data_IF_677491563878
#
_entry.id   IF_677491563878
#
_cell.length_a   1.000
_cell.length_b   1.000
_cell.length_c   1.000
_cell.angle_alpha   90.00
_cell.angle_beta   90.00
_cell.angle_gamma   90.00
#
_symmetry.space_group_name_H-M   'P 1'
#
loop_
_entity.id
_entity.type
_entity.pdbx_description
1 polymer ?
#
# COMPACT_ATOMS: atom_id res chain seq x y z
N UNK A 1 23.16 9.92 -56.60
CA UNK A 1 23.43 8.11 -57.09
C UNK A 1 23.28 7.39 -56.28
N UNK A 2 22.52 5.90 -56.89
CA UNK A 2 22.97 4.63 -56.70
C UNK A 2 22.45 4.66 -55.36
N UNK A 3 21.11 4.11 -54.97
CA UNK A 3 20.20 2.80 -55.08
C UNK A 3 21.07 1.96 -54.79
N UNK A 4 20.93 0.68 -53.57
CA UNK A 4 20.40 -0.51 -54.28
C UNK A 4 19.57 -1.10 -53.25
N UNK A 5 18.56 -1.45 -53.66
CA UNK A 5 17.41 -2.76 -53.22
C UNK A 5 18.08 -3.88 -53.43
N UNK A 6 17.82 -4.55 -52.19
CA UNK A 6 17.75 -6.58 -52.18
C UNK A 6 16.68 -6.91 -51.28
N UNK A 7 15.80 -7.36 -51.58
CA UNK A 7 14.85 -8.11 -51.12
C UNK A 7 15.21 -9.66 -51.30
N UNK A 8 14.84 -10.94 -50.49
CA UNK A 8 14.86 -12.02 -50.76
C UNK A 8 14.07 -12.21 -49.60
N UNK A 9 12.91 -12.67 -49.30
CA UNK A 9 12.04 -14.08 -49.71
C UNK A 9 11.79 -15.81 -48.90
N UNK A 10 10.77 -15.79 -48.81
CA UNK A 10 9.97 -16.95 -48.12
C UNK A 10 10.61 -17.96 -47.94
N UNK A 11 10.43 -18.67 -47.14
CA UNK A 11 10.39 -20.12 -46.78
C UNK A 11 9.05 -20.73 -45.74
N UNK A 12 7.91 -21.06 -46.35
CA UNK A 12 6.92 -21.94 -45.64
C UNK A 12 7.41 -23.02 -44.77
N UNK A 13 6.62 -23.58 -43.96
CA UNK A 13 6.41 -24.70 -43.22
C UNK A 13 6.30 -25.54 -42.56
N UNK A 14 5.21 -25.89 -41.62
CA UNK A 14 5.30 -27.30 -40.94
C UNK A 14 4.29 -27.21 -39.95
N UNK A 15 2.81 -27.17 -40.29
CA UNK A 15 1.80 -27.18 -39.55
C UNK A 15 2.06 -28.60 -38.71
N UNK A 16 2.12 -28.41 -37.35
CA UNK A 16 1.71 -29.64 -36.26
C UNK A 16 0.86 -29.10 -35.14
N UNK A 17 -0.35 -30.16 -35.52
CA UNK A 17 -1.60 -30.21 -34.80
C UNK A 17 -1.33 -31.75 -33.60
N UNK A 18 -1.52 -30.95 -32.46
CA UNK A 18 -1.97 -32.08 -31.55
C UNK A 18 -2.94 -31.89 -30.28
N UNK A 19 -3.79 -31.78 -31.01
CA UNK A 19 -4.88 -31.79 -29.63
C UNK A 19 -4.93 -33.06 -28.28
N UNK A 20 -4.58 -32.58 -27.23
CA UNK A 20 -5.23 -33.67 -25.92
C UNK A 20 -5.51 -32.24 -25.31
N UNK A 21 -7.03 -32.16 -24.80
CA UNK A 21 -7.58 -31.59 -23.45
C UNK A 21 -7.01 -32.48 -22.54
N UNK A 22 -7.25 -32.22 -21.04
CA UNK A 22 -7.97 -32.68 -19.99
C UNK A 22 -8.65 -31.17 -19.13
N UNK A 23 -9.66 -30.97 -18.98
CA UNK A 23 -10.38 -30.25 -18.12
C UNK A 23 -9.82 -30.89 -16.48
N UNK A 24 -10.31 -29.80 -15.42
CA UNK A 24 -11.00 -29.97 -14.33
C UNK A 24 -9.88 -29.45 -13.38
N UNK A 25 -9.72 -28.27 -12.67
CA UNK A 25 -10.72 -28.19 -11.50
C UNK A 25 -10.45 -26.66 -11.42
N UNK A 26 -11.20 -25.77 -11.28
CA UNK A 26 -11.64 -24.80 -11.14
C UNK A 26 -11.50 -24.92 -9.24
N UNK A 27 -10.43 -24.08 -8.83
CA UNK A 27 -10.41 -23.01 -7.41
C UNK A 27 -9.65 -21.71 -7.62
N UNK A 28 -11.15 -20.82 -7.66
CA UNK A 28 -11.07 -19.49 -7.69
C UNK A 28 -9.41 -18.92 -6.45
N UNK A 29 -8.47 -18.88 -7.21
CA UNK A 29 -7.64 -18.10 -6.25
C UNK A 29 -6.96 -17.37 -7.09
N UNK A 30 -7.63 -15.92 -6.27
CA UNK A 30 -6.91 -14.99 -7.60
C UNK A 30 -5.68 -14.91 -7.47
N UNK A 31 -4.96 -15.10 -9.05
CA UNK A 31 -3.77 -14.38 -9.16
C UNK A 31 -3.14 -13.47 -8.16
N UNK A 32 -2.24 -13.63 -7.04
CA UNK A 32 -1.48 -12.71 -6.35
C UNK A 32 -0.38 -12.34 -7.64
N UNK A 33 -0.79 -10.69 -8.03
CA UNK A 33 0.59 -10.53 -9.32
C UNK A 33 1.78 -10.97 -8.08
N UNK A 34 2.67 -11.82 -7.86
CA UNK A 34 3.57 -11.21 -7.40
C UNK A 34 4.25 -10.15 -8.57
N UNK A 35 4.60 -9.31 -7.55
CA UNK A 35 5.46 -8.73 -7.77
C UNK A 35 6.96 -8.85 -8.11
N UNK A 36 7.37 -9.63 -9.18
CA UNK A 36 8.39 -10.05 -9.55
C UNK A 36 9.73 -9.08 -9.19
N UNK A 37 9.91 -9.55 -7.77
CA UNK A 37 11.11 -8.82 -6.93
C UNK A 37 12.42 -9.52 -8.10
N UNK A 38 12.80 -8.09 -8.42
CA UNK A 38 14.21 -8.17 -9.36
C UNK A 38 15.39 -8.33 -8.45
N UNK A 39 15.10 -9.34 -7.55
CA UNK A 39 16.21 -10.09 -6.55
C UNK A 39 17.35 -10.59 -7.58
N UNK A 40 17.07 -11.04 -8.55
CA UNK A 40 17.57 -12.03 -8.61
C UNK A 40 19.53 -11.31 -9.96
N UNK A 41 19.61 -10.23 -9.85
CA UNK A 41 20.20 -9.01 -9.99
C UNK A 41 20.83 -8.72 -9.36
N UNK A 42 20.87 -8.50 -8.16
CA UNK A 42 21.46 -7.58 -6.86
C UNK A 42 22.25 -8.72 -6.14
N UNK A 43 22.77 -9.79 -6.28
CA UNK A 43 23.63 -11.20 -5.67
C UNK A 43 24.82 -10.99 -6.21
N UNK A 44 25.49 -9.48 -6.99
CA UNK A 44 26.96 -9.86 -7.34
C UNK A 44 27.36 -8.48 -7.30
N UNK A 45 26.49 -7.20 -6.62
CA UNK A 45 26.97 -6.02 -6.56
C UNK A 45 28.00 -5.80 -5.20
N UNK A 46 29.23 -4.79 -5.80
CA UNK A 46 29.95 -4.64 -5.21
C UNK A 46 29.29 -3.25 -3.72
N UNK A 47 29.86 -2.86 -2.84
CA UNK A 47 29.39 -2.15 -2.41
C UNK A 47 28.79 -1.06 -2.87
N UNK A 48 30.04 -0.12 -2.96
CA UNK A 48 30.19 0.66 -4.22
C UNK A 48 28.88 0.92 -5.01
N UNK A 49 28.58 -0.17 -5.39
CA UNK A 49 27.34 -0.49 -6.46
C UNK A 49 26.10 -0.51 -5.98
N UNK A 50 26.40 -0.87 -4.70
CA UNK A 50 25.02 -1.14 -3.96
C UNK A 50 24.33 0.21 -3.26
N UNK A 51 25.10 1.07 -2.93
CA UNK A 51 25.29 2.06 -2.51
C UNK A 51 24.85 3.24 -3.82
N UNK A 52 25.13 3.04 -4.45
CA UNK A 52 24.59 3.93 -5.75
C UNK A 52 23.05 3.45 -6.39
N UNK A 53 23.19 2.76 -6.22
CA UNK A 53 21.77 1.48 -6.43
C UNK A 53 20.62 2.04 -5.31
N UNK A 54 21.01 1.90 -3.83
CA UNK A 54 20.08 2.49 -2.91
C UNK A 54 19.99 4.00 -2.89
N UNK A 55 21.18 4.90 -3.20
CA UNK A 55 21.03 6.25 -3.58
C UNK A 55 19.18 6.33 -4.66
N UNK A 56 19.60 5.80 -5.66
CA UNK A 56 18.32 5.42 -6.86
C UNK A 56 17.18 5.58 -6.96
N UNK A 57 16.71 4.80 -4.99
CA UNK A 57 15.88 4.50 -4.53
C UNK A 57 15.04 5.68 -4.03
N UNK A 58 15.52 6.51 -3.41
CA UNK A 58 14.92 7.83 -2.72
C UNK A 58 14.28 8.54 -3.41
N UNK A 59 14.59 8.97 -5.03
CA UNK A 59 13.49 9.81 -5.36
C UNK A 59 12.68 9.35 -6.15
N UNK A 60 12.60 7.89 -6.03
CA UNK A 60 11.69 7.16 -6.59
C UNK A 60 10.51 6.83 -5.08
N UNK A 61 10.85 7.37 -3.99
CA UNK A 61 10.06 7.60 -3.03
C UNK A 61 9.61 8.40 -2.30
N UNK A 62 10.12 9.30 -2.93
CA UNK A 62 9.62 10.88 -2.61
C UNK A 62 9.00 11.02 -3.34
N UNK A 63 8.85 10.29 -5.09
CA UNK A 63 7.74 10.66 -6.09
C UNK A 63 6.62 9.93 -5.49
N UNK A 64 6.36 8.94 -4.74
CA UNK A 64 5.35 8.30 -4.29
C UNK A 64 4.70 9.10 -2.77
N UNK A 65 5.59 9.61 -2.08
CA UNK A 65 4.94 10.53 -1.60
C UNK A 65 4.39 11.45 -1.76
N UNK A 66 4.84 12.17 -2.99
CA UNK A 66 4.46 13.56 -3.35
C UNK A 66 3.21 13.12 -4.21
N UNK A 67 3.12 11.76 -4.47
CA UNK A 67 1.25 11.40 -5.68
C UNK A 67 0.19 11.00 -4.37
N UNK A 68 0.73 10.70 -3.33
CA UNK A 68 -0.14 10.07 -2.15
C UNK A 68 -0.67 11.82 -1.04
N UNK A 69 0.29 12.38 -1.23
CA UNK A 69 -0.01 13.89 -0.87
C UNK A 69 -0.83 14.95 -1.65
N UNK A 70 -0.50 14.60 -3.43
CA UNK A 70 -1.52 15.14 -4.16
C UNK A 70 -3.54 14.57 -4.01
N UNK A 71 -3.14 13.27 -3.70
CA UNK A 71 -4.23 12.49 -3.63
C UNK A 71 -5.11 13.05 -2.13
N UNK A 72 -4.30 13.47 -0.85
CA UNK A 72 -5.09 13.95 -0.05
C UNK A 72 -5.11 15.01 -0.02
N UNK A 73 -4.56 15.96 -0.49
CA UNK A 73 -5.02 16.97 -1.38
C UNK A 73 -6.55 17.51 -1.47
N UNK A 74 -6.24 16.63 -2.91
CA UNK A 74 -8.01 16.37 -3.95
C UNK A 74 -9.10 15.97 -2.41
N UNK A 75 -8.50 15.16 -2.08
CA UNK A 75 -9.62 14.40 -1.03
C UNK A 75 -10.33 15.46 0.04
N UNK A 76 -9.47 16.28 0.40
CA UNK A 76 -9.54 17.37 1.58
C UNK A 76 -10.37 18.65 0.43
N UNK A 77 -10.06 19.00 -0.06
CA UNK A 77 -10.86 19.85 -1.65
C UNK A 77 -11.92 19.38 -1.50
N UNK A 78 -12.29 18.41 -2.00
CA UNK A 78 -13.98 17.69 -2.36
C UNK A 78 -14.24 17.29 -0.63
N UNK A 79 -13.84 17.85 0.71
CA UNK A 79 -14.62 17.57 2.08
C UNK A 79 -15.14 16.17 2.13
N UNK A 80 -14.11 15.13 1.40
CA UNK A 80 -14.01 14.07 1.75
C UNK A 80 -13.26 13.62 3.24
N UNK A 81 -13.79 13.48 4.38
CA UNK A 81 -12.79 13.31 5.79
C UNK A 81 -12.37 11.95 5.60
N UNK A 82 -13.32 10.81 5.26
CA UNK A 82 -12.74 9.34 5.42
C UNK A 82 -11.47 9.09 4.19
N UNK A 83 -11.48 9.69 3.16
CA UNK A 83 -10.70 9.58 2.20
C UNK A 83 -9.14 10.53 2.62
N UNK A 84 -9.28 11.54 3.47
CA UNK A 84 -8.63 12.41 3.90
C UNK A 84 -7.44 12.01 4.80
N UNK A 85 -8.33 11.18 5.87
CA UNK A 85 -7.55 10.51 6.76
C UNK A 85 -6.94 9.04 6.77
N UNK A 86 -7.77 8.59 5.31
CA UNK A 86 -6.85 7.08 5.18
C UNK A 86 -5.99 7.53 4.16
N UNK A 87 -5.61 8.44 3.29
CA UNK A 87 -4.53 8.61 2.62
C UNK A 87 -3.49 9.97 3.22
N UNK A 88 -4.06 10.55 4.61
CA UNK A 88 -2.90 11.46 5.70
C UNK A 88 -2.69 10.22 5.98
N UNK A 89 -2.65 8.71 6.54
CA UNK A 89 -2.25 7.66 7.48
C UNK A 89 -1.20 6.93 6.34
N UNK A 90 -1.62 6.72 5.08
CA UNK A 90 -0.67 6.37 3.91
C UNK A 90 0.56 6.98 3.90
N UNK A 91 0.23 8.44 3.73
CA UNK A 91 1.27 9.49 3.71
C UNK A 91 2.29 9.78 4.83
N UNK A 92 2.12 9.57 5.37
CA UNK A 92 2.61 9.28 7.23
C UNK A 92 3.66 8.07 7.18
N UNK A 93 2.84 7.07 7.09
CA UNK A 93 3.60 5.65 6.83
C UNK A 93 4.83 5.75 5.72
N UNK A 94 4.56 6.43 4.51
CA UNK A 94 5.51 6.80 3.46
C UNK A 94 6.69 7.23 4.05
N UNK A 95 6.34 8.55 4.40
CA UNK A 95 7.50 9.56 5.02
C UNK A 95 8.19 8.65 6.13
N UNK A 96 7.69 7.90 6.84
CA UNK A 96 8.97 6.73 8.33
C UNK A 96 9.60 6.29 7.04
N UNK A 97 8.90 5.46 5.73
CA UNK A 97 10.03 4.66 5.21
C UNK A 97 11.07 5.57 4.53
N UNK A 98 10.71 6.54 3.91
CA UNK A 98 11.64 7.71 3.36
C UNK A 98 12.95 7.70 4.53
N UNK A 99 12.49 8.94 5.66
CA UNK A 99 13.27 8.78 6.42
C UNK A 99 13.72 7.81 6.71
N UNK A 100 13.60 6.44 7.47
CA UNK A 100 14.12 4.98 7.62
C UNK A 100 15.44 5.29 6.80
N UNK A 101 14.69 5.13 5.29
CA UNK A 101 15.78 4.53 4.40
C UNK A 101 17.06 5.83 4.09
N UNK A 102 16.57 6.34 4.20
CA UNK A 102 18.24 7.89 4.34
C UNK A 102 19.01 7.44 5.38
N UNK A 103 18.53 7.29 6.43
CA UNK A 103 19.54 6.87 7.62
C UNK A 103 20.16 5.18 7.19
N UNK A 104 19.21 4.31 6.75
CA UNK A 104 20.17 3.44 6.09
C UNK A 104 21.19 3.28 4.84
N UNK A 105 20.68 4.17 4.36
CA UNK A 105 21.31 4.67 3.23
C UNK A 105 22.81 5.27 3.71
N UNK A 106 23.12 6.13 4.49
CA UNK A 106 24.16 6.64 5.41
C UNK A 106 24.68 5.79 5.92
N UNK A 107 24.14 4.53 6.43
CA UNK A 107 24.77 3.50 6.94
C UNK A 107 25.49 2.52 6.02
N UNK A 108 24.58 2.38 4.82
CA UNK A 108 25.39 1.51 3.50
C UNK A 108 26.69 2.23 3.10
N UNK A 109 26.70 3.80 3.35
CA UNK A 109 27.55 4.89 2.51
C UNK A 109 28.93 4.15 3.59
N UNK A 110 28.49 4.07 5.17
CA UNK A 110 30.16 3.97 6.05
C UNK A 110 30.43 2.69 5.54
N UNK A 111 29.55 1.56 5.74
CA UNK A 111 29.90 -0.05 4.88
C UNK A 111 30.32 -0.08 4.03
N UNK A 112 30.55 0.70 2.86
CA UNK A 112 30.98 0.97 1.55
C UNK A 112 32.67 1.85 1.46
N UNK A 113 31.95 2.77 2.21
CA UNK A 113 34.01 2.97 2.58
C UNK A 113 34.64 2.28 3.42
N UNK A 114 34.17 1.65 4.09
CA UNK A 114 35.25 0.19 4.97
C UNK A 114 35.14 -1.00 4.37
N UNK A 115 34.72 -1.05 2.94
CA UNK A 115 34.86 -2.79 2.24
C UNK A 115 34.47 -3.56 2.77
N UNK A 116 33.22 -3.06 3.93
CA UNK A 116 32.20 -4.16 4.48
C UNK A 116 31.12 -4.46 3.85
N UNK A 117 31.60 -5.72 3.42
CA UNK A 117 30.68 -6.24 1.91
C UNK A 117 29.18 -6.92 2.78
N UNK A 118 29.43 -8.10 4.00
CA UNK A 118 28.00 -8.45 4.37
C UNK A 118 27.60 -7.29 5.40
N UNK A 119 27.54 -5.95 5.86
CA UNK A 119 26.75 -5.05 6.48
C UNK A 119 26.35 -4.34 5.21
N UNK A 120 27.06 -3.96 4.06
CA UNK A 120 26.64 -2.99 2.63
C UNK A 120 25.61 -4.19 2.08
N UNK A 121 25.31 -5.60 2.25
CA UNK A 121 24.48 -6.23 1.57
C UNK A 121 23.24 -6.27 2.29
N UNK A 122 23.13 -6.04 3.83
CA UNK A 122 22.29 -6.26 4.89
C UNK A 122 21.64 -4.56 4.75
N UNK A 123 22.54 -3.52 4.77
CA UNK A 123 21.68 -2.16 4.88
C UNK A 123 21.11 -1.95 3.22
N UNK A 124 21.98 -2.89 2.03
CA UNK A 124 20.70 -2.42 1.06
C UNK A 124 19.80 -3.02 0.89
N UNK A 125 19.56 -4.13 1.29
CA UNK A 125 18.23 -5.19 1.46
C UNK A 125 17.42 -4.20 2.14
N UNK A 126 17.89 -3.89 3.34
CA UNK A 126 16.60 -3.07 3.94
C UNK A 126 15.99 -1.98 3.30
N UNK A 127 17.05 -1.35 2.69
CA UNK A 127 16.81 -0.16 2.11
C UNK A 127 15.83 -0.74 0.79
N UNK A 128 16.10 -2.06 0.32
CA UNK A 128 15.23 -2.56 -0.98
C UNK A 128 13.60 -2.46 -0.49
N UNK A 129 13.79 -3.16 0.79
CA UNK A 129 12.54 -3.42 1.68
C UNK A 129 11.36 -2.31 2.09
N UNK A 130 11.89 -1.18 2.16
CA UNK A 130 12.18 0.35 2.62
C UNK A 130 10.72 0.66 1.45
N UNK A 131 11.55 0.51 0.09
CA UNK A 131 11.18 1.13 -1.26
C UNK A 131 9.96 0.19 -2.02
N UNK A 132 9.83 -0.94 -1.65
CA UNK A 132 8.57 -1.80 -1.52
C UNK A 132 7.55 -1.38 -0.81
N UNK A 133 7.99 -1.32 0.85
CA UNK A 133 6.60 -0.40 1.37
C UNK A 133 6.17 0.36 0.79
N UNK A 134 7.19 1.22 0.30
CA UNK A 134 6.30 2.59 -0.22
C UNK A 134 5.62 2.35 -1.31
N UNK A 135 6.40 1.56 -2.75
CA UNK A 135 5.15 1.19 -3.70
C UNK A 135 3.97 0.70 -2.74
N UNK A 136 4.08 -0.30 -2.47
CA UNK A 136 2.64 -0.94 -1.58
C UNK A 136 2.12 -0.04 -1.31
N UNK A 137 2.23 0.86 -0.14
CA UNK A 137 1.61 2.20 0.20
C UNK A 137 0.93 3.23 -0.47
N UNK A 138 1.46 3.39 -1.74
CA UNK A 138 0.66 3.83 -3.04
C UNK A 138 -0.71 3.25 -3.79
N UNK A 139 -0.13 1.91 -3.69
CA UNK A 139 -1.20 0.71 -4.40
C UNK A 139 -2.12 0.95 -3.23
N UNK A 140 -2.28 0.74 -2.16
CA UNK A 140 -3.34 0.83 -0.91
C UNK A 140 -4.29 1.99 -1.30
N UNK A 141 -3.15 3.36 -1.24
CA UNK A 141 -3.87 4.72 -1.56
C UNK A 141 -4.61 4.45 -2.48
N UNK A 142 -4.02 3.93 -3.81
CA UNK A 142 -5.28 4.48 -5.12
C UNK A 142 -6.22 3.46 -4.86
N UNK A 143 -6.24 2.25 -4.16
CA UNK A 143 -7.30 1.61 -4.10
C UNK A 143 -8.35 1.87 -3.42
N UNK A 144 -8.23 2.69 -1.97
CA UNK A 144 -9.00 3.78 -1.44
C UNK A 144 -9.77 4.73 -1.98
N UNK A 145 -8.98 4.95 -2.86
CA UNK A 145 -10.01 6.23 -4.35
C UNK A 145 -10.36 5.71 -5.30
N UNK A 146 -10.62 3.79 -5.48
CA UNK A 146 -11.49 3.00 -6.17
C UNK A 146 -12.67 2.99 -5.91
N UNK A 147 -12.63 2.42 -4.30
CA UNK A 147 -13.46 2.06 -3.75
C UNK A 147 -15.41 2.70 -3.51
N UNK A 148 -14.73 4.03 -3.42
CA UNK A 148 -16.17 5.18 -3.26
C UNK A 148 -16.95 5.05 -4.41
N UNK A 149 -16.71 4.39 -5.87
CA UNK A 149 -17.33 5.06 -6.80
C UNK A 149 -18.53 4.03 -6.96
N UNK A 150 -18.36 2.84 -5.39
CA UNK A 150 -19.73 1.87 -5.67
C UNK A 150 -20.57 2.03 -5.17
N UNK A 151 -20.01 2.34 -3.64
CA UNK A 151 -21.13 2.73 -2.68
C UNK A 151 -22.22 4.06 -2.70
N UNK A 152 -22.47 4.83 -3.80
CA UNK A 152 -23.43 5.79 -3.91
C UNK A 152 -24.76 4.81 -3.40
N UNK A 153 -24.91 4.57 -2.31
CA UNK A 153 -26.49 3.76 -2.38
C UNK A 153 -27.22 5.29 -2.16
N UNK A 154 -28.34 5.99 -2.25
CA UNK A 154 -29.11 6.59 -1.74
C UNK A 154 -29.69 5.46 -0.43
N UNK A 155 -29.52 6.05 0.56
CA UNK A 155 -30.09 5.40 2.21
C UNK A 155 -31.02 6.20 2.12
N UNK A 156 -32.31 5.89 1.88
CA UNK A 156 -33.36 6.58 2.50
C UNK A 156 -34.09 5.67 3.84
N UNK A 157 -33.43 6.26 4.57
CA UNK A 157 -34.05 5.93 6.31
C UNK A 157 -35.62 6.29 6.25
N UNK A 158 -36.27 5.44 6.13
CA UNK A 158 -37.86 5.12 6.57
C UNK A 158 -37.64 4.96 7.98
N UNK A 159 -38.15 6.08 8.52
CA UNK A 159 -38.22 6.12 9.90
C UNK A 159 -39.73 5.59 10.88
N UNK A 160 -40.50 4.54 10.87
CA UNK A 160 -41.58 4.23 11.02
C UNK A 160 -42.23 4.26 12.41
N UNK A 161 -42.42 5.44 12.99
CA UNK A 161 -42.71 5.54 14.67
C UNK A 161 -43.98 4.67 14.80
N UNK A 162 -43.98 3.60 15.61
CA UNK A 162 -45.29 3.07 15.74
C UNK A 162 -45.97 3.96 16.79
N UNK A 163 -47.55 3.98 16.37
CA UNK A 163 -48.02 5.07 16.91
C UNK A 163 -48.64 4.39 18.46
N UNK A 164 -48.58 3.28 19.15
CA UNK A 164 -48.68 2.92 20.24
C UNK A 164 -47.21 3.32 21.13
N UNK A 165 -46.32 4.20 20.86
CA UNK A 165 -44.96 4.82 21.77
C UNK A 165 -46.02 6.13 22.03
N UNK A 166 -46.02 5.87 23.46
CA UNK A 166 -46.42 7.21 23.87
C UNK A 166 -45.27 8.31 23.67
N UNK A 167 -45.87 9.44 22.97
CA UNK A 167 -44.58 10.55 22.67
C UNK A 167 -44.59 11.22 24.61
N UNK A 168 -43.36 10.56 25.48
CA UNK A 168 -42.48 10.77 26.04
C UNK A 168 -41.90 12.15 25.70
N UNK A 169 -42.11 13.27 26.79
CA UNK A 169 -40.94 13.91 26.01
C UNK A 169 -39.61 13.79 26.66
N UNK A 170 -38.74 13.41 25.93
CA UNK A 170 -37.17 12.85 26.38
C UNK A 170 -36.59 13.87 27.07
N UNK A 171 -36.83 15.40 27.80
CA UNK A 171 -36.24 16.40 28.73
C UNK A 171 -36.78 15.63 30.42
N UNK A 172 -37.54 14.66 29.88
CA UNK A 172 -38.22 14.34 31.62
C UNK A 172 -37.83 13.12 31.98
N UNK A 173 -36.41 13.39 32.28
CA UNK A 173 -35.84 12.38 33.05
C UNK A 173 -35.72 12.36 34.34
N UNK A 174 -35.92 11.42 35.02
CA UNK A 174 -36.14 11.70 36.67
C UNK A 174 -35.09 12.26 36.89
N UNK A 175 -34.63 13.34 37.68
CA UNK A 175 -33.26 14.25 38.24
C UNK A 175 -33.20 13.19 39.14
N UNK A 176 -33.38 12.18 39.66
CA UNK A 176 -32.67 11.07 40.54
C UNK A 176 -31.30 10.41 39.48
N UNK A 177 -29.77 10.20 39.72
CA UNK A 177 -29.38 9.70 39.38
C UNK A 177 -29.05 7.93 39.16
N UNK A 178 -29.04 7.61 38.75
CA UNK A 178 -29.39 6.17 38.64
C UNK A 178 -28.28 4.81 39.35
N UNK A 179 -27.18 5.37 39.56
CA UNK A 179 -26.13 5.08 40.73
C UNK A 179 -25.71 5.98 41.72
N UNK A 180 -26.69 5.80 42.85
CA UNK A 180 -26.35 6.70 44.27
C UNK A 180 -25.54 6.04 45.03
N UNK A 181 -24.84 5.29 44.66
CA UNK A 181 -23.60 4.49 45.62
C UNK A 181 -22.11 3.91 44.23
N UNK A 182 -21.42 4.22 44.48
CA UNK A 182 -19.88 3.62 43.97
C UNK A 182 -19.96 2.12 44.95
N UNK A 183 -19.22 1.14 43.78
CA UNK A 183 -18.89 -0.09 44.37
C UNK A 183 -17.95 0.27 45.40
N UNK A 184 -18.50 -1.05 46.26
CA UNK A 184 -17.69 -0.69 47.40
C UNK A 184 -15.90 -1.92 47.45
N UNK A 185 -15.18 -1.29 46.64
CA UNK A 185 -13.95 -2.41 46.70
C UNK A 185 -13.93 -2.90 47.78
N UNK A 186 -14.67 -3.92 48.46
CA UNK A 186 -13.80 -5.06 49.35
C UNK A 186 -12.05 -5.48 49.21
N UNK A 187 -10.95 -5.00 49.29
CA UNK A 187 -9.40 -5.58 49.03
C UNK A 187 -9.85 -6.79 49.96
N UNK A 188 -9.49 -7.99 49.70
CA UNK A 188 -9.11 -9.08 50.25
C UNK A 188 -8.02 -9.07 51.28
N UNK A 189 -7.21 -8.46 52.30
CA UNK A 189 -6.29 -8.05 53.38
C UNK A 189 -6.21 -9.43 53.52
N UNK A 190 -5.19 -10.36 53.11
CA UNK A 190 -4.29 -11.18 54.02
C UNK A 190 -3.06 -10.52 55.37
#
# INVERSE_FOLDING_TARGET
MRATKKAWALLLGGAVLCCFGVALAQNGEAPATAVGVDSQQDVNLTPAQMLERARSFKPIMDSDAAMVQRQASDAKQKHDVVKTLSLSDKLSQIHVAVSTAVGRIETLEAAASHNDADRAKHEFTVVQVLKERSASLVSEANQCIGEETGFIGESTVTVTIDPSIPDTDPSGFPDEPLVSQPPTLSSPTK
#
